data_IF_375286977305
#
_entry.id   IF_375286977305
#
_cell.length_a   1.000
_cell.length_b   1.000
_cell.length_c   1.000
_cell.angle_alpha   90.00
_cell.angle_beta   90.00
_cell.angle_gamma   90.00
#
_symmetry.space_group_name_H-M   'P 1'
#
loop_
_entity.id
_entity.type
_entity.pdbx_description
1 polymer ?
#
# COMPACT_ATOMS: atom_id res chain seq x y z
N UNK A 1 3.51 7.64 -3.21
CA UNK A 1 2.00 7.09 -3.06
C UNK A 1 3.02 5.42 -2.94
N UNK A 2 1.58 4.46 -1.84
CA UNK A 2 2.49 3.10 -1.22
C UNK A 2 1.83 2.47 -2.70
N UNK A 3 2.33 0.92 -2.68
CA UNK A 3 1.61 0.08 -3.07
C UNK A 3 0.40 -0.40 -3.54
N UNK A 4 -0.35 -0.22 -1.87
CA UNK A 4 -1.63 0.31 -1.97
C UNK A 4 -2.25 0.95 -2.98
N UNK A 5 -1.81 2.10 -3.10
CA UNK A 5 -2.77 3.13 -4.50
C UNK A 5 -2.58 2.76 -5.85
N UNK A 6 -1.36 1.61 -6.43
CA UNK A 6 -1.27 1.21 -7.19
C UNK A 6 -2.37 0.29 -7.47
N UNK A 7 -2.38 -0.89 -6.67
CA UNK A 7 -3.53 -1.85 -6.58
C UNK A 7 -4.59 -1.12 -6.37
N UNK A 8 -5.16 0.03 -5.74
CA UNK A 8 -6.14 0.67 -6.01
C UNK A 8 -6.71 1.00 -7.53
N UNK A 9 -5.35 1.23 -7.94
CA UNK A 9 -5.75 2.09 -9.36
C UNK A 9 -6.30 0.60 -10.20
N UNK A 10 -5.95 -0.19 -9.89
CA UNK A 10 -5.80 -1.57 -10.96
C UNK A 10 -7.12 -1.82 -10.84
N UNK A 11 -7.92 -1.73 -9.49
CA UNK A 11 -8.81 -2.12 -8.73
C UNK A 11 -10.34 -1.13 -9.09
N UNK A 12 -9.71 0.31 -9.25
CA UNK A 12 -10.43 1.23 -10.43
C UNK A 12 -11.13 0.99 -11.64
N UNK A 13 -9.93 0.46 -12.02
CA UNK A 13 -10.37 -0.27 -14.08
C UNK A 13 -11.03 -1.29 -13.48
N UNK A 14 -11.16 -2.06 -12.89
CA UNK A 14 -12.04 -3.43 -12.63
C UNK A 14 -13.85 -3.25 -12.62
N UNK A 15 -13.55 -2.01 -11.30
CA UNK A 15 -15.12 -1.85 -11.43
C UNK A 15 -15.51 -0.89 -12.49
N UNK A 16 -14.73 -0.08 -13.11
CA UNK A 16 -14.91 0.05 -14.64
C UNK A 16 -15.45 -0.80 -15.42
N UNK A 17 -15.07 -1.78 -15.66
CA UNK A 17 -15.09 -2.94 -16.62
C UNK A 17 -16.67 -3.62 -15.93
N UNK A 18 -16.54 -3.80 -14.99
CA UNK A 18 -17.85 -3.76 -14.33
C UNK A 18 -19.23 -3.03 -14.56
N UNK A 19 -19.02 -1.97 -14.33
CA UNK A 19 -20.10 -0.83 -14.87
C UNK A 19 -20.31 -0.84 -16.05
N UNK A 20 -19.15 -1.39 -16.97
CA UNK A 20 -19.49 -1.34 -18.14
C UNK A 20 -20.13 -2.95 -19.25
N UNK A 21 -19.87 -3.35 -18.45
CA UNK A 21 -20.92 -4.87 -18.23
C UNK A 21 -19.78 -6.09 -19.09
N UNK A 22 -19.02 -5.33 -19.39
CA UNK A 22 -17.22 -5.94 -19.91
C UNK A 22 -17.22 -7.41 -19.69
N UNK A 23 -17.25 -7.27 -18.12
CA UNK A 23 -16.65 -8.84 -17.29
C UNK A 23 -17.48 -10.22 -17.82
N UNK A 24 -18.54 -9.71 -18.18
CA UNK A 24 -19.99 -10.43 -18.80
C UNK A 24 -19.54 -11.35 -19.97
N UNK A 25 -18.45 -10.86 -20.73
CA UNK A 25 -17.57 -11.76 -21.92
C UNK A 25 -16.48 -12.11 -21.48
N UNK A 26 -16.11 -13.07 -21.97
CA UNK A 26 -14.98 -14.11 -22.14
C UNK A 26 -13.80 -13.37 -21.62
N UNK A 27 -13.46 -12.06 -23.20
CA UNK A 27 -12.78 -11.07 -23.00
C UNK A 27 -12.07 -10.29 -22.00
N UNK A 28 -13.56 -9.48 -21.31
CA UNK A 28 -13.66 -8.78 -20.32
C UNK A 28 -13.11 -9.57 -18.88
N UNK A 29 -13.53 -10.81 -18.99
CA UNK A 29 -13.41 -11.94 -17.74
C UNK A 29 -11.96 -11.96 -17.50
N UNK A 30 -11.15 -12.20 -18.69
CA UNK A 30 -10.06 -12.75 -18.81
C UNK A 30 -8.66 -10.96 -18.36
N UNK A 31 -9.06 -10.47 -18.52
CA UNK A 31 -8.72 -9.16 -18.34
C UNK A 31 -8.95 -8.34 -17.10
N UNK A 32 -10.36 -8.76 -16.32
CA UNK A 32 -10.22 -8.58 -14.72
C UNK A 32 -8.85 -9.62 -14.37
N UNK A 33 -9.05 -10.86 -14.84
CA UNK A 33 -8.08 -12.25 -14.01
C UNK A 33 -6.68 -11.81 -14.31
N UNK A 34 -6.28 -10.93 -15.21
CA UNK A 34 -4.73 -10.32 -15.70
C UNK A 34 -4.90 -9.11 -14.36
N UNK A 35 -6.02 -8.66 -14.07
CA UNK A 35 -5.59 -7.28 -12.92
C UNK A 35 -5.50 -7.86 -11.76
N UNK A 36 -6.69 -8.74 -11.38
CA UNK A 36 -6.61 -9.61 -9.89
C UNK A 36 -5.29 -10.59 -9.94
N UNK A 37 -4.43 -10.86 -10.58
CA UNK A 37 -3.19 -11.53 -10.41
C UNK A 37 -2.35 -10.34 -10.07
N UNK A 38 -2.31 -9.17 -10.52
CA UNK A 38 -1.42 -8.37 -9.82
C UNK A 38 -1.87 -7.70 -8.65
N UNK A 39 -2.81 -7.27 -8.50
CA UNK A 39 -3.62 -6.60 -7.49
C UNK A 39 -3.20 -7.41 -6.10
N UNK A 40 -2.38 -7.04 -4.64
CA UNK A 40 -2.25 -7.29 -3.51
C UNK A 40 -1.27 -8.79 -3.46
N UNK A 41 -1.70 -9.19 -3.19
CA UNK A 41 -0.89 -11.01 -3.33
C UNK A 41 -0.59 -11.90 -4.63
N UNK A 42 -1.74 -11.22 -5.16
CA UNK A 42 -2.17 -11.83 -6.72
C UNK A 42 -2.70 -13.04 -6.44
N UNK A 43 -3.20 -14.26 -7.43
CA UNK A 43 -3.82 -15.00 -7.59
C UNK A 43 -3.56 -16.19 -6.81
N UNK A 44 -4.56 -16.98 -6.29
CA UNK A 44 -4.89 -18.31 -5.80
C UNK A 44 -4.68 -19.49 -5.97
N UNK A 45 -4.29 -20.12 -5.63
CA UNK A 45 -4.14 -21.72 -5.95
C UNK A 45 -5.28 -22.65 -6.94
N UNK A 46 -6.85 -21.93 -6.17
CA UNK A 46 -7.56 -22.33 -6.88
C UNK A 46 -7.72 -22.04 -8.11
N UNK A 47 -7.50 -20.28 -8.26
CA UNK A 47 -7.84 -19.73 -9.70
C UNK A 47 -6.50 -20.19 -10.78
N UNK A 48 -5.42 -21.00 -10.04
CA UNK A 48 -4.65 -21.20 -11.21
C UNK A 48 -4.44 -22.23 -11.55
N UNK A 49 -5.21 -23.23 -10.79
CA UNK A 49 -5.63 -24.68 -11.40
C UNK A 49 -6.89 -24.48 -12.55
N UNK A 50 -7.63 -23.95 -12.60
CA UNK A 50 -8.47 -23.32 -13.84
C UNK A 50 -8.13 -22.44 -14.89
N UNK A 51 -6.88 -21.58 -14.55
CA UNK A 51 -6.62 -20.86 -15.23
C UNK A 51 -4.97 -20.72 -15.23
N UNK A 52 -3.93 -22.05 -15.35
CA UNK A 52 -2.38 -21.76 -15.29
C UNK A 52 -1.90 -20.61 -15.86
N UNK A 53 -2.07 -20.24 -16.91
CA UNK A 53 -1.60 -19.72 -17.70
C UNK A 53 -1.94 -18.14 -17.86
N UNK A 54 -2.45 -17.36 -16.36
CA UNK A 54 -2.68 -15.77 -16.53
C UNK A 54 -1.57 -15.36 -16.15
N UNK A 55 -1.65 -13.92 -17.18
CA UNK A 55 -0.91 -13.19 -17.28
C UNK A 55 -0.63 -12.16 -16.43
N UNK A 56 0.00 -11.65 -15.38
CA UNK A 56 -0.45 -10.68 -14.50
C UNK A 56 -0.22 -9.26 -15.36
N UNK A 57 -1.23 -8.02 -15.32
CA UNK A 57 -1.29 -6.74 -15.85
C UNK A 57 -0.09 -5.98 -15.69
N UNK A 58 0.60 -5.07 -16.09
CA UNK A 58 1.52 -4.30 -15.47
C UNK A 58 1.39 -3.21 -14.73
N UNK A 59 1.83 -2.97 -13.64
CA UNK A 59 1.41 -2.16 -12.53
C UNK A 59 1.68 -0.63 -13.00
N UNK A 60 0.76 0.16 -12.47
CA UNK A 60 1.14 1.25 -13.66
C UNK A 60 2.45 2.32 -12.12
N UNK A 61 3.06 2.62 -12.67
CA UNK A 61 4.38 3.95 -12.05
C UNK A 61 3.17 4.83 -11.83
N UNK A 62 4.02 5.04 -10.07
CA UNK A 62 3.15 6.60 -9.74
C UNK A 62 4.36 7.08 -9.46
N UNK A 63 4.62 8.28 -9.74
CA UNK A 63 5.46 9.14 -9.17
C UNK A 63 4.85 9.58 -7.43
N UNK A 64 5.68 10.28 -6.56
CA UNK A 64 5.02 10.49 -5.32
C UNK A 64 5.10 12.54 -5.77
N UNK A 65 4.23 13.48 -5.74
CA UNK A 65 4.08 14.70 -5.95
C UNK A 65 5.76 15.20 -4.89
N UNK A 66 6.02 16.27 -5.61
CA UNK A 66 7.27 16.59 -4.65
C UNK A 66 6.83 17.43 -3.90
N UNK A 67 5.27 18.05 -3.70
CA UNK A 67 5.07 18.68 -2.39
C UNK A 67 3.96 18.04 -1.89
N UNK A 68 4.17 17.68 -0.93
CA UNK A 68 3.14 16.24 -0.17
C UNK A 68 2.23 17.57 0.66
N UNK A 69 0.44 16.78 0.91
CA UNK A 69 -0.14 17.68 1.09
C UNK A 69 -0.78 17.78 2.39
N UNK A 70 -0.56 18.53 3.36
CA UNK A 70 -0.39 18.17 5.10
C UNK A 70 -1.70 16.97 5.47
N UNK A 71 -2.80 17.37 5.13
CA UNK A 71 -3.64 16.41 5.48
C UNK A 71 -3.86 15.27 5.09
N UNK A 72 -2.72 15.05 4.01
CA UNK A 72 -2.45 13.68 3.66
C UNK A 72 -1.09 12.98 4.64
N UNK A 73 -0.52 13.82 5.00
CA UNK A 73 0.41 13.10 6.35
C UNK A 73 0.22 13.31 7.57
N UNK A 74 -1.17 14.05 7.38
CA UNK A 74 -1.86 14.22 8.69
C UNK A 74 -2.94 12.32 8.90
N UNK A 75 -3.01 12.34 7.64
CA UNK A 75 -4.31 11.62 7.77
C UNK A 75 -2.98 10.29 7.61
N UNK A 76 -2.33 10.09 7.22
CA UNK A 76 -1.57 8.50 6.94
C UNK A 76 -0.66 8.76 8.55
N UNK A 77 -0.31 9.55 9.24
CA UNK A 77 0.14 9.25 10.60
C UNK A 77 -0.69 8.61 11.71
N UNK A 78 -2.23 9.54 11.46
CA UNK A 78 -3.39 8.79 12.22
C UNK A 78 -3.81 7.41 11.88
N UNK A 79 -3.35 6.65 10.74
CA UNK A 79 -3.39 5.05 10.73
C UNK A 79 -2.01 4.15 10.84
N UNK A 80 -1.02 4.54 10.37
CA UNK A 80 0.44 3.97 10.36
C UNK A 80 1.66 4.98 11.24
N UNK A 81 1.23 5.97 11.82
CA UNK A 81 1.77 6.39 12.90
C UNK A 81 1.78 5.96 14.12
N UNK A 82 2.52 6.69 15.39
CA UNK A 82 2.31 6.93 16.43
C UNK A 82 3.14 8.20 17.31
N UNK A 83 2.40 8.32 18.38
CA UNK A 83 3.56 9.19 19.05
C UNK A 83 3.50 8.56 20.47
N UNK A 84 4.98 8.08 21.30
CA UNK A 84 5.19 7.32 22.38
C UNK A 84 6.28 8.13 22.92
N UNK A 85 6.11 8.19 24.91
CA UNK A 85 6.94 8.26 25.53
C UNK A 85 8.18 7.24 25.66
N UNK A 86 9.34 7.48 25.47
CA UNK A 86 10.63 6.24 25.87
C UNK A 86 11.56 7.02 26.62
N UNK A 87 11.24 5.91 27.53
CA UNK A 87 12.04 5.96 28.96
C UNK A 87 13.36 5.69 28.97
N UNK A 88 14.42 5.80 29.30
CA UNK A 88 15.92 4.88 29.44
C UNK A 88 16.66 5.18 30.45
N UNK A 89 17.27 4.04 31.53
CA UNK A 89 18.20 4.35 32.50
C UNK A 89 19.48 5.54 32.03
N UNK A 90 19.66 6.13 32.49
CA UNK A 90 20.87 7.43 32.46
C UNK A 90 21.62 7.58 33.36
N UNK A 91 22.77 7.52 34.43
CA UNK A 91 23.35 7.93 35.01
C UNK A 91 23.78 9.47 35.25
N UNK A 92 23.96 10.15 34.19
CA UNK A 92 23.56 11.37 34.43
C UNK A 92 22.99 12.60 34.74
N UNK A 93 21.62 12.29 35.41
CA UNK A 93 20.22 12.91 35.65
C UNK A 93 19.79 12.32 37.08
N UNK A 94 19.23 12.73 37.72
CA UNK A 94 19.92 13.18 39.12
C UNK A 94 18.17 12.25 39.84
N UNK A 95 17.43 12.07 38.83
CA UNK A 95 16.46 10.89 38.64
C UNK A 95 16.71 9.37 37.97
N UNK A 96 18.13 9.66 37.76
CA UNK A 96 18.65 7.81 36.83
C UNK A 96 17.67 7.70 35.60
N UNK A 97 17.46 8.39 35.35
CA UNK A 97 16.62 7.93 33.59
C UNK A 97 16.12 9.62 33.00
N UNK A 98 16.37 9.28 31.56
CA UNK A 98 16.20 9.85 30.84
C UNK A 98 15.23 9.72 29.88
N UNK A 99 13.98 10.68 29.47
CA UNK A 99 12.90 10.55 28.67
C UNK A 99 12.58 11.18 27.86
N UNK A 100 12.03 10.52 26.15
CA UNK A 100 12.11 11.33 25.08
C UNK A 100 10.68 10.55 24.59
N UNK A 101 10.60 12.02 24.16
CA UNK A 101 8.97 11.73 23.25
C UNK A 101 9.28 11.13 21.54
N UNK A 102 9.21 10.26 21.32
CA UNK A 102 9.24 10.04 19.93
C UNK A 102 8.12 9.73 19.03
N UNK A 103 7.99 10.30 17.85
CA UNK A 103 7.52 10.45 16.59
C UNK A 103 8.00 9.11 15.52
N UNK A 104 7.28 8.36 15.01
CA UNK A 104 7.24 6.89 14.45
C UNK A 104 6.38 7.03 13.64
N UNK A 105 6.68 6.49 12.51
CA UNK A 105 6.05 5.88 11.38
C UNK A 105 6.34 4.42 11.26
N UNK A 106 5.51 3.70 11.38
CA UNK A 106 5.21 2.00 10.17
C UNK A 106 5.21 1.73 9.62
N UNK A 107 6.14 1.22 8.82
CA UNK A 107 5.48 0.61 6.84
C UNK A 107 6.58 -0.52 6.83
N UNK A 108 5.61 -1.30 5.59
CA UNK A 108 6.28 -1.90 5.23
C UNK A 108 7.62 -1.77 4.10
N UNK A 109 8.99 -2.88 4.17
CA UNK A 109 9.95 -2.39 4.08
C UNK A 109 9.62 -2.03 2.43
N UNK A 110 8.99 -2.72 1.62
CA UNK A 110 8.47 -2.92 0.22
C UNK A 110 8.12 -0.96 -0.19
N UNK A 111 7.61 -0.26 0.96
CA UNK A 111 7.01 0.80 0.47
C UNK A 111 8.12 2.39 1.03
N UNK A 112 9.57 1.60 0.82
CA UNK A 112 10.43 2.13 1.48
C UNK A 112 10.63 3.43 0.56
N UNK A 113 10.73 3.82 -0.79
CA UNK A 113 10.38 5.27 -1.67
C UNK A 113 9.30 6.68 -1.15
N UNK A 114 8.22 5.69 -0.04
CA UNK A 114 7.56 6.97 0.55
C UNK A 114 8.22 7.77 1.24
N UNK A 115 9.09 6.98 2.05
CA UNK A 115 10.08 7.80 3.18
C UNK A 115 11.38 8.36 2.58
N UNK A 116 11.37 8.62 1.54
CA UNK A 116 12.22 8.92 0.65
C UNK A 116 12.28 10.86 0.40
N UNK A 117 11.66 11.84 1.11
CA UNK A 117 10.95 12.72 0.64
C UNK A 117 11.68 13.83 1.70
#
# INVERSE_FOLDING_TARGET
MSKKGVDFLLWCKVVKMILNKEHLTKEGFLTILSYYASINRGVSKKVLNYYPNIIPSDKPIIDLPNNLNPQWVSGFVAGDGGFSIYVKPAKDYVLLEKVYCRFHIAQHSKDFFVFLH
#
